data_IF_491453299822
#
_entry.id   IF_491453299822
#
_cell.length_a   1.000
_cell.length_b   1.000
_cell.length_c   1.000
_cell.angle_alpha   90.00
_cell.angle_beta   90.00
_cell.angle_gamma   90.00
#
_symmetry.space_group_name_H-M   'P 1'
#
loop_
_entity.id
_entity.type
_entity.pdbx_description
1 polymer ?
#
# COMPACT_ATOMS: atom_id res chain seq x y z
N UNK A 1 6.60 22.26 -12.82
CA UNK A 1 7.05 20.94 -12.63
C UNK A 1 5.85 20.52 -11.92
N UNK A 2 5.95 19.03 -12.26
CA UNK A 2 4.63 18.08 -11.72
C UNK A 2 5.18 17.91 -10.56
N UNK A 3 4.38 18.09 -9.43
CA UNK A 3 4.32 17.59 -8.27
C UNK A 3 4.12 16.05 -7.96
N UNK A 4 5.02 15.31 -7.30
CA UNK A 4 4.67 13.65 -7.07
C UNK A 4 4.93 13.62 -5.84
N UNK A 5 3.49 13.01 -5.36
CA UNK A 5 3.12 12.39 -3.82
C UNK A 5 3.77 10.88 -4.14
N UNK A 6 4.56 10.58 -2.95
CA UNK A 6 4.41 8.99 -2.28
C UNK A 6 3.71 8.81 -1.27
N UNK A 7 2.77 7.66 -1.50
CA UNK A 7 1.75 7.36 -0.42
C UNK A 7 2.22 5.84 -0.28
N UNK A 8 2.81 5.56 0.83
CA UNK A 8 3.79 4.53 1.43
C UNK A 8 2.95 3.81 2.57
N UNK A 9 2.94 2.94 3.28
CA UNK A 9 2.72 1.87 4.19
C UNK A 9 3.02 0.61 4.12
N UNK A 10 2.76 -0.31 4.82
CA UNK A 10 2.97 -1.88 5.04
C UNK A 10 2.15 -2.25 4.30
N UNK A 11 2.21 -3.80 3.97
CA UNK A 11 0.73 -4.22 3.40
C UNK A 11 -0.33 -4.40 4.18
N UNK A 12 -1.37 -4.19 3.38
CA UNK A 12 -2.59 -4.53 3.72
C UNK A 12 -2.42 -3.02 4.96
N UNK A 13 -1.87 -1.83 5.06
CA UNK A 13 -2.21 -0.83 5.94
C UNK A 13 -3.46 -0.02 5.22
N UNK A 14 -3.62 0.37 4.46
CA UNK A 14 -5.02 0.42 3.79
C UNK A 14 -4.76 2.07 2.67
N UNK A 15 -3.46 2.41 2.12
CA UNK A 15 -2.64 2.98 0.86
C UNK A 15 -3.78 3.05 0.10
N UNK A 16 -4.41 2.39 -0.43
CA UNK A 16 -5.27 2.26 -1.91
C UNK A 16 -6.61 2.99 -1.50
N UNK A 17 -6.92 3.07 -0.40
CA UNK A 17 -8.40 3.32 0.55
C UNK A 17 -8.02 4.61 0.61
N UNK A 18 -6.87 4.82 1.16
CA UNK A 18 -6.34 6.71 1.13
C UNK A 18 -6.21 7.35 -0.02
N UNK A 19 -5.44 6.62 -0.90
CA UNK A 19 -5.28 7.50 -1.96
C UNK A 19 -6.82 8.13 -2.94
N UNK A 20 -7.69 6.79 -3.08
CA UNK A 20 -9.13 7.01 -3.75
C UNK A 20 -9.77 8.34 -2.99
N UNK A 21 -9.55 8.24 -1.52
CA UNK A 21 -10.04 9.57 -0.89
C UNK A 21 -9.08 11.16 -1.35
N UNK A 22 -7.79 10.89 -1.36
CA UNK A 22 -7.02 12.18 -1.10
C UNK A 22 -6.73 12.46 -3.25
N UNK A 23 -6.95 11.44 -3.92
CA UNK A 23 -7.32 12.03 -5.24
C UNK A 23 -8.73 12.32 -5.88
N UNK A 24 -9.56 11.56 -5.15
CA UNK A 24 -10.66 12.71 -5.13
C UNK A 24 -10.92 14.23 -4.59
N UNK A 25 -10.86 14.31 -3.76
CA UNK A 25 -10.27 15.35 -3.12
C UNK A 25 -9.76 16.67 -4.30
N UNK A 26 -8.44 15.92 -4.98
CA UNK A 26 -7.42 16.48 -5.60
C UNK A 26 -8.50 16.93 -6.85
N UNK A 27 -9.32 15.76 -7.27
CA UNK A 27 -10.26 15.75 -8.71
C UNK A 27 -11.59 17.22 -8.46
N UNK A 28 -11.71 16.92 -7.67
CA UNK A 28 -12.72 17.85 -6.56
C UNK A 28 -12.31 19.50 -6.41
N UNK A 29 -10.70 19.39 -6.36
CA UNK A 29 -10.36 20.84 -6.38
C UNK A 29 -10.20 21.38 -8.02
N UNK A 30 -9.89 20.37 -8.92
CA UNK A 30 -9.87 20.57 -10.65
C UNK A 30 -8.53 20.48 -11.36
N UNK A 31 -7.66 19.66 -9.97
CA UNK A 31 -6.39 19.39 -10.45
C UNK A 31 -6.56 18.01 -11.59
N UNK A 32 -5.96 18.29 -12.41
CA UNK A 32 -5.31 16.77 -13.56
C UNK A 32 -3.99 16.51 -12.94
N UNK A 33 -4.45 14.60 -12.28
CA UNK A 33 -3.92 13.80 -11.60
C UNK A 33 -3.37 12.49 -12.05
N UNK A 34 -2.24 11.84 -11.90
CA UNK A 34 -2.12 10.84 -12.63
C UNK A 34 -1.91 9.76 -11.25
N UNK A 35 -2.08 8.63 -11.25
CA UNK A 35 -1.88 7.60 -9.88
C UNK A 35 -1.31 6.77 -10.78
N UNK A 36 -0.02 6.23 -10.02
CA UNK A 36 1.00 5.59 -11.05
C UNK A 36 1.18 4.09 -9.63
N UNK A 37 0.27 2.80 -9.42
CA UNK A 37 0.30 1.93 -9.20
C UNK A 37 1.77 0.92 -9.59
N UNK A 38 2.77 0.65 -8.35
CA UNK A 38 4.01 0.05 -8.26
C UNK A 38 3.65 -1.36 -8.30
N UNK A 39 3.43 -2.06 -8.55
CA UNK A 39 3.11 -3.35 -7.94
C UNK A 39 4.55 -4.35 -8.59
N UNK A 40 4.66 -4.86 -7.71
CA UNK A 40 5.56 -6.48 -7.99
C UNK A 40 4.33 -7.44 -8.42
N UNK A 41 2.89 -7.60 -8.66
CA UNK A 41 1.93 -8.75 -8.70
C UNK A 41 2.29 -8.89 -10.14
N UNK A 42 1.72 -9.57 -10.48
CA UNK A 42 1.27 -10.19 -12.32
C UNK A 42 -0.13 -9.60 -12.31
N UNK A 43 -1.14 -9.47 -11.02
CA UNK A 43 -2.32 -8.74 -11.75
C UNK A 43 -2.55 -8.09 -10.28
N UNK A 44 -3.22 -6.60 -10.69
CA UNK A 44 -3.03 -5.00 -10.39
C UNK A 44 -4.43 -5.02 -9.69
N UNK A 45 -4.73 -5.70 -8.75
CA UNK A 45 -6.28 -5.65 -8.19
C UNK A 45 -6.48 -4.36 -7.49
N UNK A 46 -5.29 -3.56 -6.82
CA UNK A 46 -5.41 -2.32 -6.39
C UNK A 46 -6.26 -1.20 -7.13
N UNK A 47 -6.06 -0.77 -8.88
CA UNK A 47 -6.54 -0.74 -9.63
C UNK A 47 -7.76 -0.71 -9.92
N UNK A 48 -8.25 -1.73 -9.64
CA UNK A 48 -9.61 -2.04 -10.11
C UNK A 48 -10.53 -1.30 -8.74
N UNK A 49 -9.88 -1.21 -7.77
CA UNK A 49 -10.42 -0.38 -6.28
C UNK A 49 -10.52 1.17 -6.89
N UNK A 50 -9.17 1.83 -7.89
CA UNK A 50 -9.23 3.27 -8.37
C UNK A 50 -10.17 3.34 -9.63
N UNK A 51 -10.93 2.20 -10.21
CA UNK A 51 -11.13 2.84 -11.69
C UNK A 51 -12.47 3.51 -11.27
N UNK A 52 -13.07 4.13 -10.61
CA UNK A 52 -14.20 4.91 -10.91
C UNK A 52 -13.78 6.07 -10.20
N UNK A 53 -12.27 6.31 -10.55
CA UNK A 53 -11.56 8.04 -10.64
C UNK A 53 -11.21 8.28 -12.11
N UNK A 54 -10.81 7.32 -13.17
CA UNK A 54 -10.53 7.68 -14.14
C UNK A 54 -11.39 8.45 -14.91
N UNK A 55 -11.00 9.36 -15.17
CA UNK A 55 -11.79 10.37 -16.20
C UNK A 55 -10.66 11.82 -16.70
N UNK A 56 -11.52 12.10 -16.96
CA UNK A 56 -11.25 13.89 -17.79
C UNK A 56 -10.06 14.08 -16.77
N UNK A 57 -9.43 14.06 -15.39
CA UNK A 57 -8.82 14.85 -14.44
C UNK A 57 -8.29 13.69 -13.86
N UNK A 58 -8.17 12.55 -14.27
CA UNK A 58 -7.34 11.32 -13.76
C UNK A 58 -7.21 10.41 -14.48
N UNK A 59 -5.90 9.99 -14.64
CA UNK A 59 -5.66 8.64 -15.77
C UNK A 59 -4.79 7.62 -14.38
N UNK A 60 -5.36 6.78 -14.45
CA UNK A 60 -4.61 5.28 -13.49
C UNK A 60 -3.50 4.72 -14.85
N UNK A 61 -2.39 4.56 -14.26
CA UNK A 61 -0.76 4.11 -14.75
C UNK A 61 -0.40 2.83 -14.18
N UNK A 62 0.01 1.90 -14.53
CA UNK A 62 0.44 0.49 -13.72
C UNK A 62 2.23 0.21 -14.00
N UNK A 63 2.64 -0.40 -12.94
CA UNK A 63 4.11 -0.97 -13.19
C UNK A 63 3.43 -2.20 -13.10
N UNK A 64 3.52 -3.23 -13.43
CA UNK A 64 3.46 -4.55 -13.31
C UNK A 64 4.27 -5.74 -13.45
N UNK A 65 4.82 -6.31 -12.41
CA UNK A 65 5.99 -7.62 -12.83
C UNK A 65 7.31 -6.78 -12.95
N UNK A 66 8.19 -7.68 -12.94
CA UNK A 66 9.57 -7.12 -13.44
C UNK A 66 10.36 -8.81 -12.94
N UNK A 67 11.07 -8.85 -13.75
CA UNK A 67 12.01 -10.02 -13.54
C UNK A 67 13.35 -10.20 -12.65
N UNK A 68 13.29 -8.60 -11.88
CA UNK A 68 14.20 -8.43 -10.68
C UNK A 68 14.21 -7.29 -10.71
N UNK A 69 15.04 -6.60 -9.76
CA UNK A 69 14.54 -5.16 -9.15
C UNK A 69 15.46 -4.23 -10.28
N UNK A 70 16.31 -4.15 -10.89
CA UNK A 70 16.41 -3.34 -11.67
C UNK A 70 15.43 -3.21 -12.84
N UNK A 71 15.10 -4.35 -13.49
CA UNK A 71 14.34 -4.47 -14.13
C UNK A 71 12.90 -3.68 -13.63
N UNK A 72 12.59 -3.56 -12.43
CA UNK A 72 11.26 -2.88 -11.99
C UNK A 72 11.83 -1.65 -12.32
N UNK A 73 13.12 -1.40 -11.58
CA UNK A 73 13.56 0.06 -11.13
C UNK A 73 13.59 0.91 -12.84
N UNK A 74 13.84 0.35 -13.73
CA UNK A 74 13.71 0.97 -15.58
C UNK A 74 12.35 1.07 -15.75
N UNK A 75 11.80 0.48 -15.08
CA UNK A 75 9.98 0.40 -16.07
C UNK A 75 9.37 1.56 -15.47
N UNK A 76 9.98 1.53 -13.78
CA UNK A 76 9.40 2.52 -13.04
C UNK A 76 9.87 4.43 -13.79
N UNK A 77 10.73 4.57 -13.88
CA UNK A 77 12.17 5.18 -14.52
C UNK A 77 11.25 5.79 -15.92
N UNK A 78 10.76 4.91 -16.44
CA UNK A 78 10.76 4.76 -18.12
C UNK A 78 9.18 5.40 -17.79
N UNK A 79 7.93 5.09 -16.58
CA UNK A 79 7.07 5.35 -16.71
C UNK A 79 6.84 7.04 -16.33
N UNK A 80 7.89 6.90 -15.51
CA UNK A 80 7.84 8.72 -14.96
C UNK A 80 8.09 9.57 -15.96
N UNK A 81 8.73 8.99 -16.52
CA UNK A 81 9.36 9.89 -18.24
C UNK A 81 8.02 10.35 -19.10
N UNK A 82 7.16 9.01 -19.05
CA UNK A 82 6.08 9.10 -19.97
C UNK A 82 5.23 10.37 -19.37
N UNK A 83 4.50 10.19 -17.82
CA UNK A 83 3.75 10.78 -17.25
C UNK A 83 4.41 12.29 -17.49
N UNK A 84 5.49 12.35 -17.09
CA UNK A 84 5.90 13.50 -17.01
C UNK A 84 6.02 14.70 -18.40
N UNK A 85 5.36 13.80 -19.65
CA UNK A 85 4.76 14.39 -20.26
C UNK A 85 3.52 14.52 -20.65
N UNK A 86 2.66 14.17 -20.27
CA UNK A 86 1.34 14.24 -19.65
C UNK A 86 0.11 15.64 -19.76
N UNK A 87 1.04 16.18 -18.85
CA UNK A 87 0.54 17.58 -18.53
C UNK A 87 -0.11 17.61 -17.09
N UNK A 88 0.46 16.43 -16.41
CA UNK A 88 -0.39 16.25 -15.05
C UNK A 88 0.12 17.50 -14.24
N UNK A 89 -0.62 17.71 -13.29
CA UNK A 89 -0.38 19.27 -12.17
C UNK A 89 0.09 17.88 -11.22
N UNK A 90 -0.08 16.77 -10.99
CA UNK A 90 0.58 15.78 -9.89
C UNK A 90 0.18 14.26 -10.06
N UNK A 91 1.30 13.58 -9.98
CA UNK A 91 1.26 12.35 -9.56
C UNK A 91 1.50 12.17 -8.08
N UNK A 92 0.98 10.92 -8.19
CA UNK A 92 0.33 10.50 -6.80
C UNK A 92 1.00 8.82 -7.31
N UNK A 93 1.85 7.94 -6.34
CA UNK A 93 2.74 6.68 -6.42
C UNK A 93 2.42 5.98 -5.22
N UNK A 94 1.04 4.78 -5.75
CA UNK A 94 1.21 3.98 -4.54
C UNK A 94 2.43 3.18 -4.92
N UNK A 95 3.33 2.82 -4.30
CA UNK A 95 4.34 1.36 -4.23
C UNK A 95 3.73 -0.03 -3.61
N UNK A 96 4.55 -0.86 -3.81
CA UNK A 96 3.93 -2.17 -3.10
C UNK A 96 4.60 -1.97 -1.17
N UNK A 97 3.44 -2.68 -0.64
CA UNK A 97 3.74 -2.73 0.38
C UNK A 97 5.20 -2.95 0.99
N UNK A 98 6.06 -3.62 0.33
CA UNK A 98 7.47 -4.05 0.42
C UNK A 98 8.20 -3.45 -0.47
N UNK A 99 7.96 -2.41 -0.53
CA UNK A 99 8.85 -1.40 -1.69
C UNK A 99 10.01 -0.58 -1.02
N UNK A 100 11.33 -0.52 -1.39
CA UNK A 100 12.74 0.07 -0.98
C UNK A 100 12.11 1.99 -1.14
N UNK A 101 11.68 2.73 -0.33
CA UNK A 101 11.67 3.88 -0.52
C UNK A 101 12.68 5.23 -0.85
N UNK A 102 13.65 4.28 -0.58
CA UNK A 102 14.73 4.89 -1.11
C UNK A 102 14.84 4.59 -2.69
N UNK A 103 14.46 3.85 -3.35
CA UNK A 103 14.61 3.81 -4.79
C UNK A 103 13.67 4.89 -5.48
N UNK A 104 12.60 5.27 -4.31
CA UNK A 104 11.90 6.68 -5.20
C UNK A 104 12.73 7.93 -5.55
N UNK A 105 13.23 7.85 -4.17
CA UNK A 105 13.80 8.96 -4.03
C UNK A 105 15.16 9.02 -5.02
N UNK A 106 15.52 8.13 -5.47
CA UNK A 106 17.02 7.78 -6.23
C UNK A 106 16.77 8.28 -8.02
N UNK A 107 15.12 7.28 -7.91
CA UNK A 107 14.65 7.43 -9.63
C UNK A 107 14.31 8.58 -9.97
N UNK A 108 14.10 9.70 -8.38
CA UNK A 108 13.49 11.32 -8.83
C UNK A 108 15.04 12.02 -9.15
N UNK A 109 15.99 12.01 -9.03
CA UNK A 109 17.13 12.61 -8.98
C UNK A 109 17.86 12.19 -10.14
N UNK A 110 17.33 11.37 -11.04
CA UNK A 110 17.81 10.50 -12.54
C UNK A 110 17.85 12.04 -13.42
N UNK A 111 18.67 12.30 -14.32
CA UNK A 111 18.26 13.33 -15.40
C UNK A 111 17.73 12.07 -16.59
N UNK A 112 16.33 12.62 -17.30
CA UNK A 112 15.73 14.42 -16.91
C UNK A 112 14.84 14.58 -15.92
N UNK A 113 14.41 13.21 -14.88
CA UNK A 113 13.23 13.23 -14.44
C UNK A 113 13.48 14.08 -13.40
N UNK A 114 14.47 14.39 -12.81
CA UNK A 114 14.38 15.94 -11.82
C UNK A 114 14.54 17.03 -12.44
N UNK A 115 14.29 17.31 -13.41
CA UNK A 115 14.00 18.77 -14.18
C UNK A 115 12.37 18.62 -14.23
N UNK A 116 11.44 17.35 -13.93
CA UNK A 116 10.05 17.39 -14.39
C UNK A 116 9.51 17.43 -13.63
N UNK A 117 9.86 16.65 -12.18
CA UNK A 117 9.69 16.56 -10.99
C UNK A 117 9.63 17.34 -9.65
N UNK A 118 8.97 17.90 -9.07
CA UNK A 118 8.84 18.17 -7.83
C UNK A 118 8.22 17.55 -6.75
N UNK A 119 9.06 16.90 -6.12
CA UNK A 119 8.62 16.14 -4.64
C UNK A 119 8.12 16.72 -3.74
N UNK A 120 6.79 16.44 -3.92
CA UNK A 120 5.60 16.90 -3.01
C UNK A 120 6.06 16.29 -1.20
N UNK A 121 4.71 15.39 -1.09
CA UNK A 121 4.47 14.90 0.07
C UNK A 121 4.46 13.24 0.33
N UNK A 122 4.98 13.13 1.04
CA UNK A 122 5.37 11.38 1.57
C UNK A 122 4.99 11.41 2.89
N UNK A 123 3.35 10.32 2.18
CA UNK A 123 2.16 10.24 3.42
C UNK A 123 2.49 8.71 3.80
N UNK A 124 2.65 8.17 4.70
CA UNK A 124 3.03 6.85 5.18
C UNK A 124 1.99 6.36 5.96
N UNK A 125 0.50 5.41 5.36
CA UNK A 125 -0.64 5.03 6.08
C UNK A 125 -0.28 3.43 6.99
N UNK A 126 -0.52 3.44 7.81
CA UNK A 126 0.07 2.44 9.08
C UNK A 126 -1.57 1.94 9.72
N UNK A 127 -1.39 1.12 9.95
CA UNK A 127 -2.78 0.50 10.24
C UNK A 127 -2.82 0.43 12.13
N UNK A 128 -3.50 1.46 12.83
CA UNK A 128 -3.68 1.93 14.11
C UNK A 128 -4.25 0.06 14.81
N UNK A 129 -4.83 -0.91 14.47
CA UNK A 129 -4.29 -2.12 15.23
C UNK A 129 -3.41 -2.83 14.75
N UNK A 130 -2.12 -2.55 14.10
CA UNK A 130 -1.05 -2.79 14.03
C UNK A 130 -0.38 -4.40 14.75
N UNK A 131 -0.17 -5.22 14.36
CA UNK A 131 0.33 -6.53 15.22
C UNK A 131 1.25 -6.67 16.20
N UNK A 132 1.32 -6.67 17.40
CA UNK A 132 2.07 -6.68 18.77
C UNK A 132 3.60 -6.68 18.30
N UNK A 133 3.62 -7.83 17.55
CA UNK A 133 4.96 -8.53 17.16
C UNK A 133 5.11 -8.88 15.80
N UNK A 134 6.03 -7.84 15.30
CA UNK A 134 6.45 -8.22 13.51
C UNK A 134 7.86 -8.91 13.19
N UNK A 135 7.93 -9.53 12.37
CA UNK A 135 9.60 -10.13 12.43
C UNK A 135 10.29 -8.82 12.19
N UNK A 136 11.33 -9.08 12.55
CA UNK A 136 12.89 -8.18 12.66
C UNK A 136 12.69 -7.42 10.62
N UNK A 137 12.46 -8.06 9.75
CA UNK A 137 12.22 -7.74 8.24
C UNK A 137 10.89 -7.14 8.02
N UNK A 138 9.57 -7.11 9.22
CA UNK A 138 8.54 -6.82 8.95
C UNK A 138 8.82 -5.22 9.42
N UNK A 139 9.82 -4.98 10.62
CA UNK A 139 9.76 -3.88 11.27
C UNK A 139 10.40 -3.08 10.40
N UNK A 140 11.67 -3.79 9.88
CA UNK A 140 12.73 -2.95 9.30
C UNK A 140 11.78 -2.00 7.70
N UNK A 141 10.66 -2.90 7.17
CA UNK A 141 9.99 -2.48 6.17
C UNK A 141 9.05 -1.30 7.41
N UNK A 142 8.58 -1.56 7.89
CA UNK A 142 7.45 -0.65 8.96
C UNK A 142 8.47 0.86 8.72
N UNK A 143 9.77 0.50 9.35
CA UNK A 143 10.33 2.12 9.54
C UNK A 143 10.97 2.64 8.27
N UNK A 144 11.39 1.24 7.66
CA UNK A 144 12.03 2.30 6.27
C UNK A 144 10.81 3.40 5.88
N UNK A 145 9.93 2.95 5.05
CA UNK A 145 8.50 3.50 4.80
C UNK A 145 8.19 4.84 5.55
N UNK A 146 8.09 4.74 6.80
CA UNK A 146 7.91 5.79 7.66
C UNK A 146 8.65 6.91 7.74
N UNK A 147 10.26 6.64 7.47
CA UNK A 147 11.53 7.24 7.85
C UNK A 147 11.43 8.83 7.03
N UNK A 148 11.15 8.60 5.95
CA UNK A 148 11.00 10.02 5.55
C UNK A 148 9.63 10.65 5.27
N UNK A 149 8.48 10.14 6.06
CA UNK A 149 7.14 10.30 5.75
C UNK A 149 7.42 12.11 6.22
N UNK A 150 6.36 12.79 5.21
CA UNK A 150 5.97 14.25 6.27
C UNK A 150 4.78 14.37 6.90
N UNK A 151 4.06 13.22 6.80
CA UNK A 151 2.94 13.00 8.35
C UNK A 151 2.65 11.53 8.25
N UNK A 152 2.24 11.05 9.23
CA UNK A 152 2.27 9.48 9.26
C UNK A 152 0.28 9.70 9.80
N UNK A 153 -0.58 8.72 8.52
CA UNK A 153 -2.13 8.29 8.50
C UNK A 153 -2.70 7.07 8.93
N UNK A 154 -3.04 7.34 10.15
CA UNK A 154 -3.91 6.08 11.18
C UNK A 154 -4.84 5.40 10.02
N UNK A 155 -4.92 4.18 9.46
CA UNK A 155 -6.09 3.54 9.56
C UNK A 155 -7.05 2.77 10.32
N UNK A 156 -7.96 2.69 9.69
CA UNK A 156 -9.13 2.00 11.30
C UNK A 156 -8.57 2.52 12.59
N UNK A 157 -8.62 4.25 12.61
CA UNK A 157 -8.25 5.19 14.15
C UNK A 157 -10.09 4.63 14.66
N UNK A 158 -11.01 4.20 13.85
CA UNK A 158 -12.46 4.69 14.44
C UNK A 158 -12.77 3.08 15.00
N UNK A 159 -12.11 1.98 15.08
CA UNK A 159 -12.07 1.04 15.39
C UNK A 159 -11.42 0.54 16.35
N UNK A 160 -9.63 1.07 16.53
CA UNK A 160 -9.36 0.83 17.60
C UNK A 160 -9.48 1.51 18.91
N UNK A 161 -9.39 1.22 19.72
CA UNK A 161 -9.25 1.46 21.23
C UNK A 161 -7.72 2.64 21.06
N UNK A 162 -7.73 3.52 21.76
CA UNK A 162 -6.46 4.26 22.68
C UNK A 162 -5.65 3.73 22.76
N UNK A 163 -5.67 2.45 23.36
CA UNK A 163 -4.56 1.44 24.33
C UNK A 163 -3.65 1.34 22.79
N UNK A 164 -4.74 0.93 21.63
CA UNK A 164 -4.36 -0.08 20.58
C UNK A 164 -3.61 1.20 19.77
N UNK A 165 -3.93 2.12 19.38
CA UNK A 165 -3.17 3.26 19.00
C UNK A 165 -1.89 3.85 19.66
N UNK A 166 -1.90 3.84 21.09
CA UNK A 166 -0.54 3.98 21.71
C UNK A 166 0.37 3.10 21.23
N UNK A 167 -0.45 1.57 21.31
CA UNK A 167 0.79 0.52 21.07
C UNK A 167 1.27 0.51 19.88
N UNK A 168 0.50 0.98 18.77
CA UNK A 168 0.78 1.40 17.13
C UNK A 168 2.10 2.33 17.37
N UNK A 169 1.47 3.44 17.52
CA UNK A 169 2.86 4.50 17.85
C UNK A 169 3.94 4.22 18.46
N UNK A 170 3.85 3.41 19.34
CA UNK A 170 5.06 2.91 20.42
C UNK A 170 6.10 1.80 19.62
N UNK A 171 5.11 0.98 18.50
CA UNK A 171 5.85 0.02 18.09
C UNK A 171 6.86 0.72 17.22
N UNK A 172 5.98 1.41 16.24
CA UNK A 172 6.13 2.35 14.93
C UNK A 172 7.87 3.00 15.51
N UNK A 173 7.91 3.89 16.82
CA UNK A 173 8.77 4.01 17.49
C UNK A 173 10.02 3.51 17.55
N UNK A 174 9.43 2.71 18.12
CA UNK A 174 10.95 1.37 18.05
C UNK A 174 11.17 0.48 17.26
N UNK A 175 10.29 0.43 15.84
CA UNK A 175 11.09 0.04 14.49
C UNK A 175 11.78 1.11 14.23
N UNK A 176 11.19 2.25 14.18
CA UNK A 176 12.50 3.25 14.16
C UNK A 176 13.64 3.50 14.93
N UNK A 177 13.96 3.01 15.93
CA UNK A 177 15.20 2.79 16.89
C UNK A 177 15.49 1.39 16.48
N UNK A 178 15.41 0.50 16.41
CA UNK A 178 16.13 -1.03 15.54
C UNK A 178 16.97 -0.32 14.31
N UNK A 179 16.49 0.48 13.74
CA UNK A 179 16.87 0.99 11.91
C UNK A 179 18.07 2.05 12.64
N UNK A 180 17.96 2.82 13.49
CA UNK A 180 18.61 3.36 13.82
C UNK A 180 18.59 4.74 13.48
N UNK A 181 17.55 5.60 12.89
CA UNK A 181 16.63 6.79 12.94
C UNK A 181 16.64 7.28 13.52
N UNK A 182 16.97 8.48 13.95
CA UNK A 182 16.56 9.58 14.96
C UNK A 182 15.22 10.14 15.36
N UNK A 183 14.40 9.86 13.98
CA UNK A 183 12.91 10.27 14.14
C UNK A 183 12.56 9.65 15.09
N UNK A 184 11.27 10.15 15.63
CA UNK A 184 10.43 9.80 16.33
C UNK A 184 8.97 10.63 16.17
N UNK A 185 8.10 9.30 15.82
CA UNK A 185 6.67 10.31 15.72
C UNK A 185 5.65 10.53 16.88
N UNK A 186 4.91 11.75 16.84
CA UNK A 186 3.92 11.78 17.62
C UNK A 186 3.34 12.83 17.13
N UNK A 187 3.40 13.82 16.54
CA UNK A 187 2.42 15.11 16.43
C UNK A 187 2.20 15.45 14.66
N UNK A 188 3.06 14.79 14.11
CA UNK A 188 2.18 14.09 12.66
C UNK A 188 1.66 12.86 12.60
N UNK A 189 1.04 12.30 13.64
CA UNK A 189 0.33 11.16 13.34
C UNK A 189 -1.02 12.08 13.61
N UNK A 190 -1.83 12.02 11.93
CA UNK A 190 -3.38 12.25 12.37
C UNK A 190 -4.21 11.02 12.41
N UNK A 191 -4.84 10.87 13.65
CA UNK A 191 -5.71 10.02 14.22
C UNK A 191 -6.85 10.38 13.91
N UNK A 192 -7.64 10.16 12.80
CA UNK A 192 -8.90 10.30 12.92
C UNK A 192 -9.77 9.53 11.71
N UNK A 193 -11.10 9.46 12.12
CA UNK A 193 -12.12 8.84 11.19
C UNK A 193 -12.34 9.31 9.47
N UNK A 194 -11.70 8.53 8.26
CA UNK A 194 -10.96 8.94 7.33
C UNK A 194 -12.60 9.51 6.63
N UNK A 195 -14.03 8.87 7.19
CA UNK A 195 -14.95 9.59 6.82
C UNK A 195 -15.10 10.62 7.15
N UNK A 196 -14.33 11.17 7.77
CA UNK A 196 -14.54 12.65 9.08
C UNK A 196 -13.82 13.56 8.28
N UNK A 197 -12.63 13.20 7.44
CA UNK A 197 -11.72 14.23 6.70
C UNK A 197 -12.54 15.37 6.39
N UNK A 198 -12.15 16.68 6.51
CA UNK A 198 -12.60 18.24 6.29
C UNK A 198 -10.84 18.38 5.67
N UNK A 199 -11.41 19.88 5.15
CA UNK A 199 -10.52 20.40 4.12
C UNK A 199 -9.02 20.98 5.03
N UNK A 200 -9.29 20.87 6.41
CA UNK A 200 -8.03 21.04 7.12
C UNK A 200 -7.22 20.09 7.19
N UNK A 201 -7.56 18.59 7.15
CA UNK A 201 -6.72 17.89 7.01
C UNK A 201 -6.30 17.56 5.40
N UNK A 202 -7.21 17.58 4.55
CA UNK A 202 -6.80 17.44 3.22
C UNK A 202 -5.48 18.81 2.95
N UNK A 203 -5.64 19.93 3.43
CA UNK A 203 -4.40 20.86 3.50
C UNK A 203 -3.07 20.72 4.06
N UNK A 204 -3.66 19.47 5.42
CA UNK A 204 -2.59 18.96 6.48
C UNK A 204 -1.54 18.36 5.02
N UNK A 205 -2.05 17.17 4.23
CA UNK A 205 -1.89 16.14 3.45
C UNK A 205 -0.68 16.91 2.28
N UNK A 206 -1.56 18.03 1.88
CA UNK A 206 -0.99 18.75 0.91
C UNK A 206 -0.12 19.38 0.60
N UNK A 207 0.46 19.72 2.32
CA UNK A 207 1.56 20.74 2.87
C UNK A 207 2.62 20.06 3.80
N UNK A 208 2.43 18.51 3.84
CA UNK A 208 2.92 17.87 4.95
C UNK A 208 4.52 17.84 4.43
N UNK A 209 4.76 17.88 3.12
CA UNK A 209 5.80 17.51 2.33
C UNK A 209 6.69 16.03 2.76
N UNK A 210 8.03 16.01 2.79
CA UNK A 210 8.61 15.05 3.58
C UNK A 210 9.88 15.76 4.53
N UNK A 211 10.39 14.24 4.90
CA UNK A 211 11.92 14.65 6.26
C UNK A 211 13.03 13.79 5.27
N UNK A 212 14.10 14.20 5.14
CA UNK A 212 15.13 13.49 4.48
C UNK A 212 15.49 13.01 5.80
N UNK A 213 15.61 11.27 6.09
CA UNK A 213 16.37 11.09 7.03
C UNK A 213 17.19 10.18 6.38
N UNK A 214 17.91 9.67 7.24
CA UNK A 214 19.00 8.46 7.81
C UNK A 214 18.53 7.31 8.42
N UNK A 215 18.77 6.22 7.74
CA UNK A 215 18.77 4.74 8.58
C UNK A 215 19.66 3.58 8.35
N UNK A 216 19.82 2.68 8.97
CA UNK A 216 20.58 1.48 9.22
C UNK A 216 19.63 0.91 8.13
N UNK A 217 20.15 0.52 6.63
CA UNK A 217 19.84 -0.53 5.99
C UNK A 217 19.97 -1.71 6.21
N UNK A 218 18.83 -2.69 5.93
CA UNK A 218 18.82 -4.20 6.34
C UNK A 218 18.87 -4.26 4.48
N UNK A 219 19.61 -5.35 3.79
CA UNK A 219 19.69 -5.79 2.91
C UNK A 219 18.55 -7.20 3.11
N UNK A 220 17.49 -6.76 2.44
CA UNK A 220 16.22 -7.48 2.14
C UNK A 220 16.22 -7.78 0.95
N UNK A 221 16.27 -9.52 0.34
CA UNK A 221 15.80 -9.71 -0.64
C UNK A 221 15.10 -9.36 -1.43
N UNK A 222 14.36 -9.08 -2.00
CA UNK A 222 12.67 -8.43 -2.43
C UNK A 222 12.67 -10.28 -3.35
N UNK A 223 11.32 -10.61 -2.58
CA UNK A 223 10.92 -11.98 -3.13
C UNK A 223 10.83 -13.03 -2.40
N UNK A 224 12.13 -13.00 -1.22
CA UNK A 224 12.54 -14.31 -0.83
C UNK A 224 11.45 -14.54 0.84
N UNK A 225 11.66 -13.16 1.20
CA UNK A 225 11.12 -12.86 2.89
C UNK A 225 9.63 -12.74 2.53
N UNK A 226 9.13 -11.83 1.94
CA UNK A 226 7.76 -11.41 2.00
C UNK A 226 7.17 -11.60 0.35
N UNK A 227 6.04 -12.38 0.51
CA UNK A 227 5.56 -13.03 -1.13
C UNK A 227 4.10 -12.83 -1.03
N UNK A 228 3.40 -12.75 -2.09
CA UNK A 228 2.09 -12.20 -2.90
C UNK A 228 1.65 -13.90 -3.50
N UNK A 229 1.10 -14.86 -3.23
CA UNK A 229 0.86 -15.58 -4.39
C UNK A 229 -0.64 -15.75 -4.41
N UNK A 230 -1.17 -15.93 -6.01
CA UNK A 230 -1.85 -15.58 -6.66
C UNK A 230 -3.07 -17.06 -7.40
N UNK A 231 -3.88 -17.09 -6.59
CA UNK A 231 -4.65 -18.25 -7.28
C UNK A 231 -5.60 -17.52 -8.06
N UNK A 232 -6.07 -17.97 -9.19
CA UNK A 232 -6.79 -17.83 -10.08
C UNK A 232 -7.47 -19.11 -11.08
N UNK A 233 -8.59 -18.42 -11.72
CA UNK A 233 -9.61 -20.08 -12.13
C UNK A 233 -10.16 -21.00 -10.94
N UNK A 234 -10.70 -20.38 -9.51
CA UNK A 234 -11.18 -21.00 -8.51
C UNK A 234 -12.25 -21.98 -8.62
N UNK A 235 -12.30 -22.93 -8.71
CA UNK A 235 -13.63 -24.04 -8.58
C UNK A 235 -14.03 -24.37 -7.04
N UNK A 236 -14.29 -23.05 -6.14
CA UNK A 236 -15.25 -23.39 -4.91
C UNK A 236 -16.18 -21.97 -5.03
N UNK A 237 -17.08 -21.96 -4.65
CA UNK A 237 -17.74 -20.82 -3.98
C UNK A 237 -17.07 -20.08 -3.56
N UNK A 238 -18.00 -18.52 -3.13
CA UNK A 238 -17.73 -17.69 -1.89
C UNK A 238 -17.38 -17.81 -0.99
N UNK A 239 -18.74 -18.72 -0.76
CA UNK A 239 -18.74 -19.67 1.14
C UNK A 239 -17.44 -20.25 1.29
N UNK A 240 -17.15 -20.92 0.42
CA UNK A 240 -15.65 -21.78 0.54
C UNK A 240 -14.40 -21.27 0.57
N UNK A 241 -14.27 -20.06 -0.29
CA UNK A 241 -13.10 -19.31 -0.20
C UNK A 241 -12.96 -18.00 1.11
N UNK A 242 -14.16 -17.95 1.47
CA UNK A 242 -14.42 -17.59 3.19
C UNK A 242 -13.89 -18.40 4.08
N UNK A 243 -14.13 -19.65 4.11
CA UNK A 243 -13.62 -20.56 5.16
C UNK A 243 -12.10 -20.98 4.85
N UNK A 244 -11.59 -21.36 3.44
CA UNK A 244 -10.40 -21.36 2.93
C UNK A 244 -9.37 -20.05 3.39
N UNK A 245 -9.87 -19.01 3.67
CA UNK A 245 -9.10 -17.88 3.82
C UNK A 245 -9.07 -17.81 5.60
N UNK A 246 -9.89 -18.30 6.43
CA UNK A 246 -9.70 -18.51 7.65
C UNK A 246 -8.88 -19.71 8.24
N UNK A 247 -8.55 -20.76 7.50
CA UNK A 247 -7.93 -21.50 7.61
C UNK A 247 -6.85 -21.46 6.96
N UNK A 248 -6.71 -20.78 5.99
CA UNK A 248 -4.97 -20.33 5.86
C UNK A 248 -3.97 -19.18 6.97
N UNK A 249 -4.83 -18.70 7.16
CA UNK A 249 -4.80 -17.74 8.85
C UNK A 249 -4.27 -18.26 9.85
N UNK A 250 -4.96 -19.41 9.95
CA UNK A 250 -4.91 -19.99 11.60
C UNK A 250 -4.25 -21.29 11.37
N UNK A 251 -3.62 -21.83 10.03
CA UNK A 251 -2.58 -22.92 9.71
C UNK A 251 -0.99 -22.30 9.75
N UNK A 252 0.06 -22.53 10.76
CA UNK A 252 0.44 -22.37 10.51
C UNK A 252 1.97 -22.84 9.46
N UNK A 253 1.66 -23.98 9.19
CA UNK A 253 1.57 -24.84 7.96
C UNK A 253 2.13 -24.10 6.75
N UNK A 254 0.76 -23.25 6.70
CA UNK A 254 0.92 -22.07 5.53
C UNK A 254 2.10 -21.14 5.55
N UNK A 255 3.04 -20.88 6.57
CA UNK A 255 3.42 -19.65 6.57
C UNK A 255 3.46 -18.58 7.21
N UNK A 256 4.15 -17.60 7.66
CA UNK A 256 2.99 -16.73 8.22
C UNK A 256 2.52 -15.44 7.23
N UNK A 257 1.03 -16.07 6.91
CA UNK A 257 0.50 -15.67 6.47
C UNK A 257 0.30 -14.20 6.97
N UNK A 258 0.05 -12.80 6.50
CA UNK A 258 -0.30 -11.56 7.32
C UNK A 258 -1.66 -11.01 6.78
N UNK A 259 -2.03 -11.19 5.48
CA UNK A 259 -3.43 -11.40 4.69
C UNK A 259 -4.08 -12.17 3.49
N UNK A 260 -5.45 -12.85 3.52
CA UNK A 260 -5.50 -12.74 2.33
C UNK A 260 -6.90 -11.83 1.73
N UNK A 261 -6.86 -11.63 0.70
CA UNK A 261 -7.70 -10.88 -0.32
C UNK A 261 -8.29 -11.48 -1.30
N UNK A 262 -9.24 -11.45 -1.73
CA UNK A 262 -9.71 -12.26 -2.63
C UNK A 262 -11.00 -11.31 -3.73
N UNK A 263 -11.47 -11.51 -4.66
CA UNK A 263 -12.13 -10.83 -5.97
C UNK A 263 -13.10 -12.06 -6.35
N UNK A 264 -14.15 -11.98 -5.99
CA UNK A 264 -14.75 -13.39 -6.09
C UNK A 264 -16.30 -13.19 -6.76
N UNK A 265 -16.82 -13.81 -7.35
CA UNK A 265 -18.68 -13.57 -7.76
C UNK A 265 -19.17 -14.55 -6.85
N UNK A 266 -20.33 -13.65 -6.15
CA UNK A 266 -20.99 -14.48 -5.70
C UNK A 266 -22.58 -15.18 -6.77
N UNK A 267 -22.83 -15.84 -6.18
CA UNK A 267 -24.65 -16.83 -6.88
C UNK A 267 -25.39 -15.84 -7.82
N UNK A 268 -25.41 -14.53 -7.23
CA UNK A 268 -25.91 -13.76 -8.30
C UNK A 268 -24.88 -13.12 -9.29
N UNK A 269 -23.70 -13.36 -9.16
CA UNK A 269 -22.62 -12.82 -10.38
C UNK A 269 -22.19 -11.27 -9.79
N UNK A 270 -22.72 -10.75 -8.45
CA UNK A 270 -22.31 -9.54 -8.12
C UNK A 270 -20.55 -9.69 -7.60
N UNK A 271 -19.57 -8.69 -8.04
CA UNK A 271 -18.49 -9.03 -7.37
C UNK A 271 -18.48 -8.45 -5.88
N UNK A 272 -17.69 -9.19 -5.13
CA UNK A 272 -16.91 -9.18 -3.79
C UNK A 272 -15.76 -9.02 -3.47
N UNK A 273 -15.69 -8.11 -2.73
CA UNK A 273 -13.93 -8.05 -2.50
C UNK A 273 -14.08 -8.77 -0.76
N UNK A 274 -13.57 -9.77 -1.20
CA UNK A 274 -13.02 -10.65 0.40
C UNK A 274 -11.67 -10.02 0.90
N UNK A 275 -11.64 -9.18 2.31
CA UNK A 275 -10.12 -9.03 2.81
C UNK A 275 -10.20 -9.30 4.46
N UNK A 276 -9.36 -10.54 4.58
CA UNK A 276 -8.80 -11.52 5.57
C UNK A 276 -7.48 -11.18 6.23
N UNK A 277 -7.25 -10.71 7.68
CA UNK A 277 -6.45 -10.51 8.33
C UNK A 277 -6.57 -11.89 9.55
N UNK A 278 -5.31 -11.86 10.51
CA UNK A 278 -6.03 -12.79 11.39
C UNK A 278 -6.92 -11.97 12.60
N UNK A 279 -6.94 -10.55 12.80
CA UNK A 279 -7.52 -9.79 13.12
C UNK A 279 -9.28 -9.56 12.92
N UNK A 280 -9.58 -9.53 11.75
CA UNK A 280 -10.37 -9.31 11.19
C UNK A 280 -10.56 -9.86 9.66
N UNK A 281 -11.87 -9.68 9.32
CA UNK A 281 -12.66 -10.51 8.12
C UNK A 281 -13.63 -9.48 7.36
N UNK A 282 -13.95 -9.00 6.26
CA UNK A 282 -14.23 -8.17 5.66
C UNK A 282 -14.90 -8.55 4.10
N UNK A 283 -16.27 -8.79 3.72
CA UNK A 283 -16.64 -8.47 2.81
C UNK A 283 -17.65 -7.79 1.93
N UNK A 284 -17.02 -6.86 1.40
CA UNK A 284 -17.35 -5.48 0.32
C UNK A 284 -18.11 -5.60 -0.90
N UNK A 285 -19.38 -5.26 -1.66
CA UNK A 285 -19.44 -5.21 -2.74
C UNK A 285 -18.49 -4.11 -3.60
N UNK A 286 -18.21 -4.48 -4.83
CA UNK A 286 -17.38 -4.11 -5.71
C UNK A 286 -18.03 -3.80 -7.21
N UNK A 287 -17.71 -2.79 -8.16
CA UNK A 287 -19.02 -2.38 -9.09
C UNK A 287 -18.40 -3.45 -10.19
N UNK A 288 -16.78 -4.00 -10.09
CA UNK A 288 -15.88 -4.78 -11.49
C UNK A 288 -14.74 -5.31 -10.68
N UNK A 289 -14.72 -6.59 -10.94
CA UNK A 289 -13.14 -7.71 -10.34
C UNK A 289 -13.10 -8.69 -11.44
N UNK A 290 -11.54 -9.33 -10.86
CA UNK A 290 -10.97 -10.54 -11.61
C UNK A 290 -11.29 -11.39 -10.45
N UNK A 291 -11.68 -12.94 -10.75
CA UNK A 291 -12.12 -14.14 -10.03
C UNK A 291 -10.20 -14.01 -9.30
N UNK A 292 -9.79 -13.81 -7.99
CA UNK A 292 -8.39 -13.99 -7.61
C UNK A 292 -8.51 -13.94 -6.44
N UNK A 293 -7.57 -15.24 -5.89
CA UNK A 293 -7.40 -14.73 -4.35
C UNK A 293 -5.95 -14.77 -3.75
N UNK A 294 -5.56 -13.57 -3.69
CA UNK A 294 -3.96 -13.36 -2.90
C UNK A 294 -3.99 -13.43 -1.64
N UNK A 295 -2.58 -14.41 -1.51
CA UNK A 295 -2.29 -14.51 -0.08
C UNK A 295 -0.94 -13.87 0.11
N UNK A 296 -0.76 -13.52 1.03
CA UNK A 296 0.36 -12.09 1.49
C UNK A 296 1.35 -12.70 2.89
N UNK A 297 2.29 -12.89 2.90
CA UNK A 297 3.09 -12.75 3.79
C UNK A 297 4.29 -13.87 3.79
N UNK A 298 5.00 -13.72 4.97
CA UNK A 298 6.31 -14.24 4.76
C UNK A 298 6.86 -15.74 4.78
N UNK A 299 7.64 -16.38 4.40
CA UNK A 299 7.77 -17.78 4.12
C UNK A 299 6.64 -19.03 4.43
N UNK A 300 5.65 -18.07 2.81
CA UNK A 300 4.55 -18.83 2.70
C UNK A 300 4.92 -19.87 1.68
N UNK A 301 3.83 -21.50 2.22
CA UNK A 301 4.30 -22.54 1.60
C UNK A 301 2.85 -22.87 0.57
N UNK A 302 3.20 -22.52 -0.64
CA UNK A 302 2.01 -22.69 -1.69
C UNK A 302 1.49 -23.86 -2.05
N UNK A 303 2.14 -25.05 -1.90
CA UNK A 303 1.39 -26.66 -1.95
C UNK A 303 0.24 -26.55 -0.94
N UNK A 304 0.56 -25.79 0.58
CA UNK A 304 -0.26 -26.15 1.38
C UNK A 304 -1.54 -25.51 1.26
N UNK A 305 -0.93 -23.65 0.96
CA UNK A 305 -2.17 -23.03 0.91
C UNK A 305 -3.30 -23.51 -0.41
N UNK A 306 -2.51 -23.85 -1.61
CA UNK A 306 -3.55 -24.56 -2.47
C UNK A 306 -4.38 -25.87 -2.32
N UNK A 307 -4.31 -26.80 -0.77
CA UNK A 307 -5.02 -27.55 -0.64
C UNK A 307 -6.12 -26.69 0.18
N UNK A 308 -6.57 -25.40 0.37
CA UNK A 308 -7.50 -24.81 0.82
C UNK A 308 -8.02 -23.75 -0.19
N UNK A 309 -7.25 -23.67 -1.03
CA UNK A 309 -8.09 -22.75 -2.36
C UNK A 309 -8.42 -23.87 -3.52
#
# INVERSE_FOLDING_TARGET
MVKIDLITGFLGSGKTTFIKKYAKYLIDQGENIGILENDYGAVNVDMMLLKDLEGENCELEMIAGGCDADCHRRRFRTKLIAMGMCGYDRVIVEPSGIYDVDEFFDVLRDDPIDRWYEIGNVITVVDAKLEEKLSDEADYLLASEAANAGCIVLSRSQEASEKEIENTVSHLNAAMEKVQCKRRFKDEIVVKDWTAFDEADYETFLSCGYVPENYRKMHIEEGETFKSLYFMNLDKTTDEIIEAAKNILEDKECGRVFRVKGFLKDEAGEWLELNATHQEMRICPIPEGQEVVIVIGEELNEERIQQYI
#
